data_IF_118984251389
#
_entry.id   IF_118984251389
#
_cell.length_a   1.000
_cell.length_b   1.000
_cell.length_c   1.000
_cell.angle_alpha   90.00
_cell.angle_beta   90.00
_cell.angle_gamma   90.00
#
_symmetry.space_group_name_H-M   'P 1'
#
loop_
_entity.id
_entity.type
_entity.pdbx_description
1 polymer ?
#
# COMPACT_ATOMS: atom_id res chain seq x y z
N UNK A 1 1.90 -9.34 -18.38
CA UNK A 1 3.20 -10.05 -18.63
C UNK A 1 2.93 -10.83 -16.85
N UNK A 2 3.74 -11.56 -17.26
CA UNK A 2 4.20 -12.68 -15.87
C UNK A 2 5.61 -13.09 -15.24
N UNK A 3 5.55 -12.44 -14.02
CA UNK A 3 6.54 -12.26 -13.33
C UNK A 3 7.01 -13.31 -12.09
N UNK A 4 8.02 -14.32 -12.32
CA UNK A 4 7.99 -15.18 -11.24
C UNK A 4 9.38 -14.89 -10.46
N UNK A 5 9.23 -15.54 -9.15
CA UNK A 5 9.78 -15.58 -8.06
C UNK A 5 10.98 -14.32 -7.68
N UNK A 6 10.09 -13.25 -7.92
CA UNK A 6 11.13 -12.15 -7.15
C UNK A 6 11.66 -12.21 -5.61
N UNK A 7 13.13 -12.21 -6.22
CA UNK A 7 13.64 -12.04 -4.65
C UNK A 7 13.87 -10.90 -3.91
N UNK A 8 13.50 -10.77 -2.55
CA UNK A 8 13.93 -10.15 -1.65
C UNK A 8 12.76 -8.68 -2.46
N UNK A 9 12.69 -7.92 -3.37
CA UNK A 9 12.68 -6.51 -3.83
C UNK A 9 11.20 -6.70 -4.41
N UNK A 10 10.88 -5.93 -5.21
CA UNK A 10 10.18 -5.11 -6.13
C UNK A 10 9.97 -6.48 -6.89
N UNK A 11 8.98 -6.43 -7.92
CA UNK A 11 8.58 -6.67 -9.29
C UNK A 11 8.66 -5.65 -10.44
N UNK A 12 8.34 -4.59 -10.02
CA UNK A 12 7.66 -3.46 -10.88
C UNK A 12 7.78 -2.34 -9.53
N UNK A 13 8.36 -1.10 -9.86
CA UNK A 13 9.07 -0.06 -8.49
C UNK A 13 9.08 1.43 -9.56
N UNK A 14 7.73 1.78 -10.02
CA UNK A 14 7.34 3.46 -9.99
C UNK A 14 8.34 4.49 -8.96
N UNK A 15 9.29 4.83 -9.52
CA UNK A 15 10.53 5.33 -8.78
C UNK A 15 10.23 6.93 -9.22
N UNK A 16 10.05 7.72 -8.67
CA UNK A 16 9.77 8.93 -9.40
C UNK A 16 8.99 9.23 -11.01
N UNK A 17 8.10 8.67 -11.17
CA UNK A 17 7.02 8.08 -12.44
C UNK A 17 6.02 8.59 -12.32
N UNK A 18 5.54 9.63 -13.69
CA UNK A 18 4.41 10.18 -13.78
C UNK A 18 3.57 9.49 -15.30
N UNK A 19 2.42 9.41 -14.88
CA UNK A 19 1.47 8.15 -16.11
C UNK A 19 1.57 7.10 -16.39
N UNK A 20 2.07 6.57 -15.18
CA UNK A 20 2.99 5.36 -15.05
C UNK A 20 0.99 4.41 -14.59
N UNK A 21 1.85 3.21 -15.85
CA UNK A 21 0.49 1.90 -15.78
C UNK A 21 1.24 0.14 -15.61
N UNK A 22 0.40 -0.32 -14.71
CA UNK A 22 0.88 -2.02 -14.26
C UNK A 22 -0.63 -2.15 -14.48
N UNK A 23 -0.47 -3.10 -15.31
CA UNK A 23 -2.09 -3.55 -15.97
C UNK A 23 -1.85 -4.77 -16.34
N UNK A 24 -2.74 -5.86 -16.18
CA UNK A 24 -2.74 -7.21 -16.97
C UNK A 24 -1.77 -7.81 -16.81
N UNK A 25 -0.69 -7.94 -15.09
CA UNK A 25 0.47 -8.55 -15.12
C UNK A 25 -0.29 -9.43 -13.73
N UNK A 26 0.91 -11.19 -13.93
CA UNK A 26 0.55 -11.86 -12.84
C UNK A 26 2.10 -12.21 -12.07
N UNK A 27 2.17 -11.58 -11.02
CA UNK A 27 3.09 -11.72 -10.20
C UNK A 27 3.35 -12.84 -8.66
N UNK A 28 3.89 -14.10 -9.60
CA UNK A 28 3.68 -15.52 -9.12
C UNK A 28 4.97 -15.50 -8.22
N UNK A 29 5.20 -15.70 -6.74
CA UNK A 29 6.03 -15.99 -5.87
C UNK A 29 7.16 -14.88 -5.53
N UNK A 30 6.99 -14.86 -4.69
CA UNK A 30 8.02 -13.94 -3.91
C UNK A 30 8.92 -14.62 -2.83
N UNK A 31 10.20 -14.05 -2.79
CA UNK A 31 11.28 -14.77 -1.79
C UNK A 31 11.49 -14.27 -0.99
N UNK A 32 11.30 -14.31 0.46
CA UNK A 32 10.96 -13.18 1.52
C UNK A 32 12.85 -13.47 1.79
N UNK A 33 13.32 -12.45 2.71
CA UNK A 33 14.19 -11.90 3.09
C UNK A 33 14.32 -12.66 4.83
N UNK A 34 14.50 -13.65 5.35
CA UNK A 34 14.65 -14.41 6.74
C UNK A 34 14.61 -13.25 7.50
N UNK A 35 15.25 -12.67 7.41
CA UNK A 35 15.77 -11.78 8.29
C UNK A 35 14.98 -10.34 8.36
N UNK A 36 14.18 -9.87 7.75
CA UNK A 36 13.59 -8.46 7.56
C UNK A 36 11.90 -9.00 7.74
N UNK A 37 11.54 -7.88 8.13
CA UNK A 37 9.82 -7.84 8.08
C UNK A 37 9.28 -8.08 6.77
N UNK A 38 8.13 -8.90 6.73
CA UNK A 38 7.07 -8.73 5.34
C UNK A 38 6.37 -7.99 4.71
N UNK A 39 6.22 -6.30 5.82
CA UNK A 39 5.74 -5.16 4.92
C UNK A 39 6.74 -4.90 4.36
N UNK A 40 7.62 -5.04 3.35
CA UNK A 40 8.73 -4.73 2.52
C UNK A 40 8.30 -5.39 1.09
N UNK A 41 7.20 -6.20 1.16
CA UNK A 41 7.31 -7.77 0.09
C UNK A 41 6.21 -7.28 -0.96
N UNK A 42 6.54 -5.60 -1.31
CA UNK A 42 5.20 -5.63 -2.77
C UNK A 42 5.60 -5.51 -3.53
N UNK A 43 4.54 -6.23 -4.76
CA UNK A 43 4.87 -6.56 -5.67
C UNK A 43 5.21 -5.47 -7.18
N UNK A 44 4.35 -4.27 -6.32
CA UNK A 44 4.36 -2.86 -7.23
C UNK A 44 4.68 -1.91 -6.18
N UNK A 45 5.63 -1.38 -6.29
CA UNK A 45 5.86 -0.37 -5.11
C UNK A 45 6.00 1.30 -5.52
N UNK A 46 4.78 1.82 -5.08
CA UNK A 46 5.20 3.37 -5.50
C UNK A 46 6.56 3.66 -4.93
N UNK A 47 7.57 4.53 -5.08
CA UNK A 47 8.49 5.00 -4.54
C UNK A 47 8.73 6.04 -4.78
N UNK A 48 10.25 6.54 -4.08
CA UNK A 48 10.31 7.92 -4.27
C UNK A 48 11.79 7.63 -4.09
N UNK A 49 12.67 8.54 -5.18
CA UNK A 49 14.36 8.66 -5.06
C UNK A 49 14.91 9.31 -3.74
N UNK A 50 15.35 8.45 -3.29
CA UNK A 50 16.30 8.66 -1.52
C UNK A 50 17.53 8.25 -2.06
N UNK A 51 18.14 8.72 -1.18
CA UNK A 51 20.09 8.55 -1.20
C UNK A 51 20.04 7.48 -0.76
N UNK A 52 19.51 6.60 -0.16
CA UNK A 52 19.62 4.74 -0.33
C UNK A 52 18.59 4.02 -1.30
N UNK A 53 17.86 3.96 -1.90
CA UNK A 53 16.93 3.45 -2.96
C UNK A 53 17.63 3.78 -4.13
N UNK A 54 18.30 4.58 -4.26
CA UNK A 54 17.74 5.50 -5.85
C UNK A 54 19.40 5.21 -6.78
N UNK A 55 18.96 4.10 -8.08
CA UNK A 55 19.75 3.67 -8.90
C UNK A 55 21.03 4.47 -9.50
N UNK A 56 20.09 5.62 -10.50
CA UNK A 56 19.98 6.19 -11.57
C UNK A 56 19.15 7.20 -10.96
N UNK A 57 19.33 8.57 -11.36
CA UNK A 57 19.12 9.83 -11.94
C UNK A 57 18.96 10.73 -10.01
N UNK A 58 18.64 11.67 -9.63
CA UNK A 58 18.93 12.47 -9.33
C UNK A 58 17.62 11.64 -7.96
N UNK A 59 18.69 11.77 -6.52
CA UNK A 59 17.60 11.46 -4.80
C UNK A 59 17.17 12.63 -4.29
N UNK A 60 16.38 13.49 -5.03
CA UNK A 60 15.35 14.71 -4.69
C UNK A 60 14.39 14.10 -4.24
N UNK A 61 14.15 12.57 -4.24
CA UNK A 61 12.14 12.30 -3.59
C UNK A 61 11.09 12.51 -4.27
N UNK A 62 11.19 13.08 -5.21
CA UNK A 62 10.28 13.50 -6.49
C UNK A 62 9.29 12.19 -6.48
N UNK A 63 8.03 12.69 -5.67
CA UNK A 63 6.66 11.63 -5.95
C UNK A 63 6.24 10.72 -7.42
N UNK A 64 6.13 10.14 -7.37
CA UNK A 64 5.21 9.28 -8.41
C UNK A 64 3.71 9.38 -8.40
N UNK A 65 3.39 9.67 -9.22
CA UNK A 65 2.22 10.62 -9.32
C UNK A 65 1.07 10.03 -10.82
N UNK A 66 0.09 10.05 -11.10
CA UNK A 66 -0.87 9.90 -12.07
C UNK A 66 -0.44 8.11 -12.21
N UNK A 67 -0.60 7.17 -11.60
CA UNK A 67 -0.17 6.03 -11.48
C UNK A 67 -1.43 4.42 -11.53
N UNK A 68 -1.23 3.95 -12.49
CA UNK A 68 -2.24 2.62 -12.29
C UNK A 68 -2.20 1.62 -12.21
N UNK A 69 -2.45 0.79 -11.08
CA UNK A 69 -2.55 -0.63 -11.30
C UNK A 69 -3.57 -1.62 -11.42
N UNK A 70 -3.84 -1.87 -12.31
CA UNK A 70 -5.08 -2.62 -12.70
C UNK A 70 -5.19 -3.60 -13.18
N UNK A 71 -5.99 -4.83 -13.11
CA UNK A 71 -6.07 -6.42 -13.24
C UNK A 71 -5.15 -6.93 -13.62
N UNK A 72 -4.28 -6.62 -12.07
CA UNK A 72 -2.90 -7.54 -11.56
C UNK A 72 -3.45 -9.10 -10.87
N UNK A 73 -2.68 -9.88 -11.34
CA UNK A 73 -2.71 -10.94 -10.08
C UNK A 73 -1.77 -11.31 -9.39
N UNK A 74 -1.69 -11.26 -7.92
CA UNK A 74 -0.20 -11.54 -7.26
C UNK A 74 -1.03 -12.71 -6.17
N UNK A 75 0.03 -14.31 -6.26
CA UNK A 75 -0.55 -15.30 -5.87
C UNK A 75 1.02 -15.54 -5.80
N UNK A 76 1.15 -17.44 -4.79
CA UNK A 76 2.02 -17.97 -5.14
C UNK A 76 2.64 -18.59 -6.68
N UNK A 77 3.85 -19.36 -6.61
CA UNK A 77 4.21 -19.97 -7.82
C UNK A 77 4.12 -21.42 -8.23
N UNK A 78 4.09 -21.97 -6.96
CA UNK A 78 4.17 -23.49 -6.53
C UNK A 78 5.18 -23.60 -5.91
N UNK A 79 6.49 -22.87 -6.32
CA UNK A 79 8.02 -23.09 -5.57
C UNK A 79 8.35 -22.65 -4.84
N UNK A 80 7.34 -20.98 -4.50
CA UNK A 80 7.70 -19.52 -3.65
C UNK A 80 6.18 -19.63 -3.32
N UNK A 81 5.63 -19.12 -1.75
CA UNK A 81 4.84 -18.44 -1.33
C UNK A 81 4.21 -17.29 -1.92
N UNK A 82 2.96 -16.74 -1.41
CA UNK A 82 2.43 -15.23 -2.06
C UNK A 82 3.48 -14.28 -1.87
N UNK A 83 3.46 -13.05 -2.29
CA UNK A 83 3.47 -11.99 -2.05
C UNK A 83 3.24 -11.30 -1.11
N UNK A 84 4.05 -10.55 0.00
CA UNK A 84 3.51 -9.63 1.17
C UNK A 84 2.54 -8.44 0.99
N UNK A 85 2.30 -7.80 0.10
CA UNK A 85 1.52 -6.95 -1.22
C UNK A 85 1.33 -7.15 -1.99
N UNK A 86 -0.12 -7.36 -3.04
CA UNK A 86 0.08 -6.86 -4.40
C UNK A 86 0.56 -4.86 -4.90
N UNK A 87 0.18 -4.17 -4.45
CA UNK A 87 0.45 -3.17 -3.66
C UNK A 87 0.84 -2.03 -2.81
N UNK A 88 1.92 -1.26 -2.78
CA UNK A 88 2.37 -0.53 -1.84
C UNK A 88 2.89 0.72 -2.09
N UNK A 89 3.26 1.12 -0.59
CA UNK A 89 4.30 1.49 -0.82
C UNK A 89 4.82 2.01 0.74
N UNK A 90 6.01 1.98 1.51
CA UNK A 90 6.41 1.82 2.61
C UNK A 90 6.76 3.45 2.66
N UNK A 91 7.41 4.50 2.16
CA UNK A 91 8.22 5.30 2.13
C UNK A 91 7.88 6.66 2.13
N UNK A 92 7.67 7.36 3.56
CA UNK A 92 7.35 8.57 3.85
C UNK A 92 8.15 9.90 3.30
N UNK A 93 8.65 9.52 2.20
CA UNK A 93 10.06 10.82 2.04
C UNK A 93 11.04 11.29 3.29
N UNK A 94 11.97 12.07 2.55
CA UNK A 94 13.11 12.57 3.97
C UNK A 94 12.48 14.26 3.94
N UNK A 95 11.41 14.73 3.38
CA UNK A 95 11.01 16.32 3.52
C UNK A 95 9.49 16.20 3.45
N UNK A 96 9.13 17.28 3.95
CA UNK A 96 7.48 17.48 3.87
C UNK A 96 6.98 17.31 2.22
N UNK A 97 5.89 16.83 2.04
CA UNK A 97 5.24 16.98 0.94
C UNK A 97 5.69 15.72 -0.34
N UNK A 98 6.60 15.23 0.32
CA UNK A 98 7.02 13.82 -0.64
C UNK A 98 5.72 12.55 -0.53
N UNK A 99 5.11 13.09 -1.24
CA UNK A 99 3.64 12.22 -0.77
C UNK A 99 3.28 11.68 -2.80
N UNK A 100 3.16 10.53 -2.31
CA UNK A 100 2.57 9.89 -4.18
C UNK A 100 1.07 10.84 -4.24
N UNK A 101 0.87 10.76 -5.62
CA UNK A 101 -0.85 11.45 -5.81
C UNK A 101 -1.66 10.52 -6.62
N UNK A 102 -2.64 10.64 -7.18
CA UNK A 102 -3.61 10.48 -7.71
C UNK A 102 -3.19 9.05 -8.31
N UNK A 103 -3.62 7.92 -7.48
CA UNK A 103 -3.22 6.31 -8.00
C UNK A 103 -4.58 6.06 -7.89
N UNK A 104 -4.99 4.80 -9.04
CA UNK A 104 -5.65 3.92 -8.54
C UNK A 104 -5.39 2.57 -8.82
N UNK A 105 -5.58 1.86 -8.01
CA UNK A 105 -5.80 0.36 -7.80
C UNK A 105 -6.89 -0.02 -7.77
N UNK A 106 -6.87 -0.97 -9.26
CA UNK A 106 -8.45 -1.59 -9.83
C UNK A 106 -8.47 -2.82 -10.42
N UNK A 107 -9.72 -3.24 -9.95
CA UNK A 107 -9.86 -4.91 -10.26
C UNK A 107 -8.66 -5.46 -10.35
N UNK A 108 -8.18 -5.57 -9.42
CA UNK A 108 -6.93 -6.77 -9.37
C UNK A 108 -7.05 -7.58 -7.85
N UNK A 109 -6.76 -8.82 -8.12
CA UNK A 109 -6.78 -10.30 -7.58
C UNK A 109 -5.52 -10.49 -6.75
N UNK A 110 -6.05 -10.70 -5.53
CA UNK A 110 -4.31 -10.81 -4.62
C UNK A 110 -5.19 -12.12 -3.56
N UNK A 111 -4.10 -13.23 -3.89
CA UNK A 111 -4.32 -14.61 -3.39
C UNK A 111 -3.24 -14.75 -2.31
N UNK A 112 -3.81 -14.82 -0.60
CA UNK A 112 -2.76 -15.31 -0.07
C UNK A 112 -1.63 -14.13 0.73
N UNK A 113 -2.04 -13.46 0.42
CA UNK A 113 -0.94 -12.15 0.94
C UNK A 113 -0.65 -12.04 2.22
N UNK A 114 0.79 -11.99 2.76
CA UNK A 114 1.35 -12.29 3.77
C UNK A 114 0.99 -11.12 4.60
N UNK A 115 0.48 -9.98 4.35
CA UNK A 115 0.47 -8.46 5.13
C UNK A 115 -1.11 -7.93 4.70
N UNK A 116 -0.90 -6.78 4.52
CA UNK A 116 -1.91 -5.98 3.65
C UNK A 116 -1.92 -6.35 1.78
N UNK A 117 -2.53 -6.70 1.93
CA UNK A 117 -3.21 -7.01 -0.09
C UNK A 117 -2.85 -5.81 -0.76
N UNK A 118 -3.16 -4.59 -0.35
CA UNK A 118 -3.02 -3.19 -1.02
C UNK A 118 -2.42 -2.38 0.15
N UNK A 119 -1.57 -1.92 0.41
CA UNK A 119 -1.12 -1.16 1.78
C UNK A 119 -0.45 -0.06 0.85
N UNK A 120 -0.90 1.05 0.23
CA UNK A 120 -0.36 2.46 -0.16
C UNK A 120 0.01 3.13 0.79
N UNK A 121 0.37 2.96 1.87
CA UNK A 121 1.12 4.38 2.35
C UNK A 121 1.21 5.64 1.94
N UNK A 122 1.28 6.44 2.33
CA UNK A 122 1.90 8.14 1.96
C UNK A 122 1.44 8.52 0.40
N UNK A 123 0.26 7.96 0.06
CA UNK A 123 -0.52 8.54 -1.29
C UNK A 123 -1.89 9.12 -1.05
N UNK A 124 -2.02 10.48 -1.49
CA UNK A 124 -3.17 11.23 -1.87
C UNK A 124 -3.74 11.21 -2.98
N UNK A 125 -4.88 11.15 -2.72
CA UNK A 125 -6.15 10.94 -3.90
C UNK A 125 -5.86 9.79 -4.92
N UNK A 126 -6.26 8.73 -3.43
CA UNK A 126 -5.92 7.28 -3.98
C UNK A 126 -7.20 6.86 -4.17
N UNK A 127 -7.64 6.05 -5.26
CA UNK A 127 -8.72 5.31 -5.05
C UNK A 127 -8.42 3.31 -5.34
N UNK A 128 -9.31 3.06 -4.12
CA UNK A 128 -8.96 1.34 -4.13
C UNK A 128 -10.08 1.05 -4.38
N UNK A 129 -10.51 0.39 -5.66
CA UNK A 129 -11.88 -0.55 -5.82
C UNK A 129 -11.84 -1.41 -6.65
N UNK A 130 -12.95 -2.12 -6.38
CA UNK A 130 -13.12 -3.54 -7.08
C UNK A 130 -12.52 -4.79 -7.31
N UNK A 131 -11.42 -4.55 -5.85
CA UNK A 131 -10.42 -5.70 -5.85
C UNK A 131 -10.85 -6.60 -5.37
N UNK A 132 -10.74 -7.90 -5.82
CA UNK A 132 -10.93 -9.33 -4.84
C UNK A 132 -9.22 -9.25 -3.92
N UNK A 133 -9.84 -9.79 -2.83
CA UNK A 133 -8.83 -10.32 -1.85
C UNK A 133 -9.07 -11.49 -1.32
N UNK A 134 -8.71 -12.47 -1.50
CA UNK A 134 -9.10 -13.64 -1.32
C UNK A 134 -7.40 -14.55 0.01
N UNK A 135 -8.31 -14.79 1.22
CA UNK A 135 -7.39 -15.66 2.48
C UNK A 135 -6.00 -14.73 2.25
N UNK A 136 -6.37 -13.22 2.98
CA UNK A 136 -5.00 -12.77 2.63
C UNK A 136 -4.66 -12.22 4.72
N UNK A 137 -3.47 -11.71 4.95
CA UNK A 137 -3.43 -11.79 6.46
C UNK A 137 -4.22 -10.02 6.59
N UNK A 138 -4.23 -9.15 5.73
CA UNK A 138 -4.71 -7.64 5.74
C UNK A 138 -5.07 -7.45 4.35
N UNK A 139 -6.02 -6.76 4.30
CA UNK A 139 -6.84 -6.27 3.21
C UNK A 139 -6.15 -4.72 2.54
N UNK A 140 -7.09 -3.56 2.43
CA UNK A 140 -6.66 -2.33 1.96
C UNK A 140 -6.53 -1.74 3.31
N UNK A 141 -5.13 -1.05 3.06
CA UNK A 141 -4.44 -0.16 3.92
C UNK A 141 -3.90 1.21 3.32
N UNK A 142 -4.84 2.36 3.88
CA UNK A 142 -4.19 3.45 3.34
C UNK A 142 -3.75 4.24 4.85
N UNK A 143 -2.50 4.90 4.85
CA UNK A 143 -2.31 5.63 6.03
C UNK A 143 -1.38 6.81 5.28
N UNK A 144 -1.13 7.90 6.18
CA UNK A 144 -0.47 8.57 6.19
C UNK A 144 0.71 8.62 7.01
N UNK A 145 1.97 8.87 6.26
CA UNK A 145 3.38 8.65 7.02
C UNK A 145 4.51 10.03 7.32
N UNK A 146 4.67 10.26 8.16
CA UNK A 146 5.75 11.82 8.66
C UNK A 146 6.52 11.76 7.94
N UNK A 147 7.34 12.83 7.07
CA UNK A 147 8.32 12.80 6.33
C UNK A 147 9.40 12.52 7.56
N UNK A 148 10.58 11.71 7.59
CA UNK A 148 11.39 11.25 8.06
C UNK A 148 13.21 11.46 7.44
N UNK A 149 14.02 11.70 8.37
CA UNK A 149 15.84 11.83 8.13
C UNK A 149 15.78 10.00 7.82
N UNK A 150 16.69 9.93 6.47
CA UNK A 150 17.70 8.38 6.65
C UNK A 150 18.39 8.11 7.55
N UNK A 151 18.71 8.69 8.76
CA UNK A 151 19.06 7.91 9.91
C UNK A 151 18.63 6.71 10.56
N UNK A 152 19.75 6.15 11.50
CA UNK A 152 19.16 4.96 11.92
C UNK A 152 19.24 5.01 13.12
N UNK A 153 18.38 5.77 14.41
CA UNK A 153 16.97 5.66 13.77
C UNK A 153 16.68 7.01 13.29
N UNK A 154 15.38 6.56 12.49
CA UNK A 154 14.98 8.01 11.66
C UNK A 154 14.31 8.86 12.82
N UNK A 155 14.26 10.23 12.10
CA UNK A 155 13.58 11.25 13.03
C UNK A 155 12.84 11.91 12.28
N UNK A 156 11.27 12.00 12.84
CA UNK A 156 10.78 12.62 12.25
C UNK A 156 11.00 14.35 11.33
N UNK A 157 10.53 14.55 10.55
CA UNK A 157 10.75 16.18 10.46
C UNK A 157 9.81 16.81 9.70
N UNK A 158 8.27 16.01 9.72
CA UNK A 158 7.00 17.27 9.59
C UNK A 158 6.03 16.08 8.97
N UNK A 159 4.90 16.81 9.15
CA UNK A 159 3.54 16.29 8.75
C UNK A 159 3.53 15.44 6.86
N UNK A 160 2.95 14.67 6.94
CA UNK A 160 2.21 14.84 5.43
C UNK A 160 1.03 14.28 5.17
N UNK A 161 0.21 15.09 5.74
CA UNK A 161 -1.28 15.14 5.34
C UNK A 161 -1.65 14.42 4.23
N UNK A 162 -2.68 13.01 4.18
CA UNK A 162 -3.56 12.82 2.99
C UNK A 162 -4.77 13.62 2.61
N UNK A 163 -5.52 13.67 1.68
CA UNK A 163 -6.79 13.72 1.29
C UNK A 163 -7.31 13.01 0.13
N UNK A 164 -8.63 12.94 -0.10
CA UNK A 164 -9.23 11.63 -1.26
C UNK A 164 -8.80 10.06 -0.89
N UNK A 165 -9.06 9.60 -0.11
CA UNK A 165 -8.99 7.98 0.27
C UNK A 165 -10.41 7.82 -0.29
N UNK A 166 -10.86 6.70 -1.41
CA UNK A 166 -11.45 5.91 -1.39
C UNK A 166 -11.28 4.44 -1.69
N UNK A 167 -11.38 3.59 -0.93
CA UNK A 167 -11.76 2.35 -0.85
C UNK A 167 -13.27 1.96 -1.02
N UNK A 168 -13.65 1.20 -1.93
CA UNK A 168 -15.10 0.99 -2.44
C UNK A 168 -14.69 -0.01 -3.47
N UNK A 169 -16.12 -0.75 -3.01
CA UNK A 169 -16.64 -2.03 -4.18
C UNK A 169 -15.59 -3.61 -3.68
N UNK A 170 -14.89 -3.61 -2.79
CA UNK A 170 -14.03 -4.31 -3.08
C UNK A 170 -14.22 -5.98 -2.05
N UNK A 171 -14.09 -7.08 -2.77
CA UNK A 171 -13.91 -8.42 -2.16
C UNK A 171 -13.22 -8.33 -1.51
N UNK A 172 -13.19 -8.82 0.27
CA UNK A 172 -12.20 -9.17 1.13
C UNK A 172 -12.86 -10.09 2.03
N UNK A 173 -11.67 -11.35 1.83
CA UNK A 173 -11.58 -12.55 2.47
C UNK A 173 -10.18 -12.52 3.16
N UNK A 174 -10.38 -12.68 5.05
CA UNK A 174 -9.40 -12.42 5.77
C UNK A 174 -8.58 -13.67 6.11
N UNK A 175 -7.81 -13.83 6.36
CA UNK A 175 -7.35 -14.84 7.58
C UNK A 175 -5.84 -14.86 7.97
N UNK A 176 -6.40 -15.93 9.42
CA UNK A 176 -4.55 -15.64 9.81
C UNK A 176 -3.72 -16.05 9.32
N UNK A 177 -2.48 -15.17 9.37
CA UNK A 177 -1.32 -15.60 8.69
C UNK A 177 -0.54 -16.65 9.62
N UNK A 178 0.72 -17.11 9.26
CA UNK A 178 1.32 -18.41 10.00
C UNK A 178 1.41 -18.12 11.55
N UNK A 179 1.53 -16.87 12.07
CA UNK A 179 1.18 -16.15 13.34
C UNK A 179 0.58 -16.29 13.99
N UNK A 180 -0.68 -17.03 13.30
CA UNK A 180 -2.25 -17.15 14.38
C UNK A 180 -2.69 -15.05 14.38
N UNK A 181 -2.44 -14.29 13.71
CA UNK A 181 -2.40 -12.90 13.53
C UNK A 181 -3.38 -12.39 12.17
N UNK A 182 -4.51 -12.03 12.02
CA UNK A 182 -5.13 -11.72 11.24
C UNK A 182 -5.55 -9.40 11.25
N UNK A 183 -5.02 -8.91 10.16
CA UNK A 183 -4.97 -7.87 10.33
C UNK A 183 -6.51 -7.13 9.66
N UNK A 184 -6.88 -5.99 9.50
CA UNK A 184 -7.87 -5.60 9.14
C UNK A 184 -8.61 -5.77 7.74
N UNK A 185 -9.38 -5.97 7.59
CA UNK A 185 -10.00 -5.99 6.28
C UNK A 185 -9.72 -4.46 5.53
N UNK A 186 -10.42 -3.79 5.92
CA UNK A 186 -9.93 -2.36 5.66
C UNK A 186 -9.50 -1.52 6.86
N UNK A 187 -8.19 -1.12 6.48
CA UNK A 187 -7.65 0.00 7.26
C UNK A 187 -7.74 1.56 6.75
N UNK A 188 -8.03 2.43 7.49
CA UNK A 188 -7.64 3.91 7.19
C UNK A 188 -6.32 4.42 8.55
N UNK A 189 -5.64 4.98 8.53
CA UNK A 189 -4.61 5.14 9.77
C UNK A 189 -4.32 7.06 8.85
N UNK A 190 -4.07 7.80 10.44
CA UNK A 190 -3.59 8.86 10.43
C UNK A 190 -2.16 8.51 11.50
N UNK A 191 -0.87 9.16 11.10
CA UNK A 191 0.21 8.64 11.32
C UNK A 191 0.41 10.17 12.34
N UNK A 192 0.65 9.60 14.30
CA UNK A 192 0.71 10.70 15.02
C UNK A 192 1.78 10.40 15.56
N UNK A 193 2.70 9.91 15.32
CA UNK A 193 4.06 9.86 16.30
C UNK A 193 4.62 11.53 15.63
N UNK A 194 5.26 11.91 16.94
CA UNK A 194 6.02 12.92 16.71
C UNK A 194 4.83 14.29 16.09
N UNK A 195 4.73 13.76 15.20
CA UNK A 195 3.32 14.85 13.85
C UNK A 195 2.30 14.24 13.85
N UNK A 196 1.43 14.92 13.56
CA UNK A 196 0.05 14.70 13.01
C UNK A 196 -0.03 14.98 11.46
N UNK A 197 0.20 13.86 10.73
CA UNK A 197 -0.34 13.81 9.90
C UNK A 197 -1.82 12.81 9.54
N UNK A 198 -2.75 14.22 9.58
CA UNK A 198 -4.02 13.25 9.15
C UNK A 198 -4.45 13.13 7.69
N UNK A 199 -5.71 12.31 7.55
CA UNK A 199 -6.02 11.87 6.62
C UNK A 199 -7.75 12.10 6.50
N UNK A 200 -8.32 12.72 5.41
CA UNK A 200 -9.46 13.82 4.92
C UNK A 200 -9.79 13.04 3.72
N UNK A 201 -11.38 13.49 3.43
CA UNK A 201 -11.89 13.29 2.75
C UNK A 201 -11.97 11.68 2.18
N UNK A 202 -12.13 10.78 3.19
CA UNK A 202 -12.14 9.32 3.60
C UNK A 202 -13.97 8.83 2.71
N UNK A 203 -13.77 8.14 1.44
CA UNK A 203 -14.67 7.31 1.69
C UNK A 203 -14.80 5.88 1.79
N UNK A 204 -15.27 5.20 2.27
CA UNK A 204 -15.29 3.79 2.21
C UNK A 204 -16.70 3.22 2.45
N UNK A 205 -16.99 2.21 1.36
CA UNK A 205 -18.50 2.07 0.62
C UNK A 205 -18.52 0.78 0.08
N UNK A 206 -19.27 0.49 0.05
CA UNK A 206 -19.91 -1.03 -0.74
C UNK A 206 -18.69 -2.15 -0.78
N UNK A 207 -17.30 -2.08 0.35
CA UNK A 207 -16.94 -3.50 0.48
C UNK A 207 -17.05 -4.73 0.98
N UNK A 208 -17.32 -5.88 0.55
CA UNK A 208 -17.72 -7.33 1.20
C UNK A 208 -16.63 -7.63 1.56
N UNK A 209 -16.89 -8.19 3.36
CA UNK A 209 -15.68 -8.16 4.00
C UNK A 209 -15.94 -9.74 4.74
N UNK A 210 -15.50 -10.80 4.65
CA UNK A 210 -15.71 -11.78 5.16
C UNK A 210 -14.28 -11.95 6.09
N UNK A 211 -13.90 -11.81 7.50
CA UNK A 211 -12.92 -12.29 8.49
C UNK A 211 -12.46 -10.68 8.48
N UNK A 212 -12.02 -10.62 9.32
CA UNK A 212 -11.15 -8.89 9.57
C UNK A 212 -12.43 -8.04 10.07
N UNK A 213 -11.66 -6.71 10.47
CA UNK A 213 -12.57 -5.43 10.62
C UNK A 213 -12.21 -4.47 9.78
N UNK A 214 -13.48 -3.63 9.90
CA UNK A 214 -12.96 -2.17 9.60
C UNK A 214 -12.42 -1.49 10.27
N UNK A 215 -11.08 -0.67 10.10
CA UNK A 215 -10.24 0.06 11.44
C UNK A 215 -9.76 1.65 10.82
N UNK A 216 -10.88 2.43 11.78
CA UNK A 216 -9.96 4.25 11.57
C UNK A 216 -9.19 4.22 12.39
N UNK A 217 -8.31 5.37 12.61
CA UNK A 217 -7.58 5.59 13.67
C UNK A 217 -7.95 7.17 14.29
N UNK A 218 -7.76 7.91 14.96
CA UNK A 218 -8.18 9.09 15.22
C UNK A 218 -7.29 9.72 14.15
N UNK A 219 -7.83 11.19 13.98
CA UNK A 219 -7.54 12.19 12.59
C UNK A 219 -7.68 11.22 11.48
N UNK A 220 -8.63 10.68 11.37
CA UNK A 220 -9.23 10.31 10.13
C UNK A 220 -10.43 10.82 9.75
N UNK A 221 -10.91 11.91 8.78
CA UNK A 221 -12.09 12.77 8.93
C UNK A 221 -12.97 11.94 7.40
N UNK A 222 -13.84 11.32 7.43
CA UNK A 222 -14.59 11.03 6.29
C UNK A 222 -15.52 12.38 5.46
N UNK A 223 -15.71 12.00 3.98
CA UNK A 223 -16.55 12.82 3.14
C UNK A 223 -18.05 13.15 3.72
N UNK A 224 -18.13 14.58 3.87
CA UNK A 224 -19.10 15.25 4.32
C UNK A 224 -20.64 14.73 3.80
N UNK A 225 -21.51 14.15 4.36
CA UNK A 225 -22.62 13.19 3.86
C UNK A 225 -23.03 12.15 3.19
N UNK A 226 -21.53 11.40 3.76
CA UNK A 226 -21.41 9.89 3.82
C UNK A 226 -21.46 8.98 5.56
N UNK A 227 -21.94 7.64 5.13
CA UNK A 227 -22.04 6.75 5.88
C UNK A 227 -20.75 5.98 5.77
N UNK A 228 -19.60 6.46 6.39
CA UNK A 228 -18.46 5.13 6.47
C UNK A 228 -18.89 4.10 6.85
N UNK A 229 -18.29 2.86 6.11
CA UNK A 229 -18.55 1.34 6.36
C UNK A 229 -18.04 1.30 7.63
N UNK A 230 -18.39 0.19 8.42
CA UNK A 230 -17.88 0.11 9.96
C UNK A 230 -17.98 -1.88 10.11
#
# INVERSE_FOLDING_TARGET
MTVWNVKRWHAVEPNAVRRGAVRDCFFKGWVENPTWDLWQGEAVQLDLPLANNTWAGASDGTPTVDVQAQRNHAGASGSQPSWAKLVGSHTGGEKVGHVHARVLVEGNAVDNAKWDAIGAMNTTQITVRGNTIDNSVGGAYVSSVSARTVSRPPVQVGPNPLSGTDIVDNQVTITPGSSGVARNAVRVSADTVGFVSPVSDVLVTGNQVSGGSFYYTPNVTFRPGTTSQR
#
